data_IF_236036807505
#
_entry.id   IF_236036807505
#
_cell.length_a   1.000
_cell.length_b   1.000
_cell.length_c   1.000
_cell.angle_alpha   90.00
_cell.angle_beta   90.00
_cell.angle_gamma   90.00
#
_symmetry.space_group_name_H-M   'P 1'
#
loop_
_entity.id
_entity.type
_entity.pdbx_description
1 polymer ?
#
# COMPACT_ATOMS: atom_id res chain seq x y z
N UNK A 1 -35.85 23.26 3.41
CA UNK A 1 -34.47 22.41 2.79
C UNK A 1 -35.76 22.34 1.27
N UNK A 2 -35.31 22.47 0.30
CA UNK A 2 -36.75 22.17 -0.94
C UNK A 2 -36.47 20.95 -1.72
N UNK A 3 -37.04 20.08 -1.18
CA UNK A 3 -36.95 18.32 -1.59
C UNK A 3 -37.21 18.60 -3.35
N UNK A 4 -36.44 18.51 -4.26
CA UNK A 4 -36.57 18.60 -5.88
C UNK A 4 -36.57 17.03 -6.26
N UNK A 5 -37.19 16.36 -5.73
CA UNK A 5 -37.63 14.81 -5.65
C UNK A 5 -38.82 14.25 -7.07
N UNK A 6 -39.66 15.20 -6.88
CA UNK A 6 -40.74 15.21 -7.72
C UNK A 6 -40.58 16.40 -9.28
N UNK A 7 -39.81 15.84 -9.95
CA UNK A 7 -40.08 17.09 -11.20
C UNK A 7 -41.09 16.58 -12.23
N UNK A 8 -42.55 17.12 -11.54
CA UNK A 8 -43.89 16.67 -12.37
C UNK A 8 -43.84 16.72 -13.98
N UNK A 9 -43.43 15.67 -14.83
CA UNK A 9 -43.33 16.01 -16.16
C UNK A 9 -44.23 16.30 -16.98
N UNK A 10 -45.59 16.43 -16.10
CA UNK A 10 -46.74 16.42 -16.61
C UNK A 10 -47.53 17.87 -16.86
N UNK A 11 -46.95 18.67 -16.24
CA UNK A 11 -47.29 20.06 -16.80
C UNK A 11 -46.35 20.99 -17.57
N UNK A 12 -44.84 20.18 -18.27
CA UNK A 12 -44.30 20.51 -19.25
C UNK A 12 -44.88 20.97 -20.78
N UNK A 13 -44.88 21.97 -21.37
CA UNK A 13 -44.91 21.82 -22.77
C UNK A 13 -44.21 21.05 -23.53
N UNK A 14 -44.38 20.37 -24.71
CA UNK A 14 -43.72 19.51 -25.25
C UNK A 14 -42.23 19.67 -25.74
N UNK A 15 -41.28 20.73 -25.96
CA UNK A 15 -40.40 21.31 -25.99
C UNK A 15 -39.64 21.29 -24.76
N UNK A 16 -39.88 21.64 -23.94
CA UNK A 16 -39.43 21.58 -22.35
C UNK A 16 -39.59 20.30 -21.92
N UNK A 17 -40.41 19.70 -22.63
CA UNK A 17 -40.35 18.04 -22.04
C UNK A 17 -38.80 17.32 -22.74
N UNK A 18 -39.22 17.45 -23.55
CA UNK A 18 -37.71 16.89 -24.62
C UNK A 18 -36.66 17.83 -24.27
N UNK A 19 -36.19 19.14 -23.64
CA UNK A 19 -35.09 19.21 -23.11
C UNK A 19 -35.13 18.45 -21.92
N UNK A 20 -36.07 18.42 -21.21
CA UNK A 20 -35.49 17.71 -19.86
C UNK A 20 -35.41 16.16 -20.56
N UNK A 21 -35.83 15.37 -21.07
CA UNK A 21 -35.52 14.26 -21.60
C UNK A 21 -33.99 14.19 -21.77
N UNK A 22 -33.39 15.38 -23.01
CA UNK A 22 -32.43 15.10 -23.62
C UNK A 22 -31.52 15.27 -22.31
N UNK A 23 -31.47 16.33 -20.93
CA UNK A 23 -30.62 16.92 -20.10
C UNK A 23 -30.37 15.59 -19.15
N UNK A 24 -31.78 14.81 -19.19
CA UNK A 24 -31.50 13.39 -18.14
C UNK A 24 -30.96 12.18 -18.96
N UNK A 25 -30.66 12.35 -20.12
CA UNK A 25 -30.42 11.67 -20.71
C UNK A 25 -28.66 11.40 -21.00
N UNK A 26 -28.31 12.74 -21.17
CA UNK A 26 -26.78 12.93 -20.82
C UNK A 26 -26.32 12.77 -19.31
N UNK A 27 -27.14 13.19 -18.25
CA UNK A 27 -26.42 13.26 -16.93
C UNK A 27 -26.47 11.01 -17.00
N UNK A 28 -27.53 10.72 -17.56
CA UNK A 28 -26.90 9.31 -17.50
C UNK A 28 -26.18 8.64 -17.97
N UNK A 29 -25.93 9.29 -19.21
CA UNK A 29 -24.66 8.98 -19.90
C UNK A 29 -23.62 9.13 -19.30
N UNK A 30 -23.43 10.75 -18.21
CA UNK A 30 -22.00 10.68 -17.90
C UNK A 30 -21.87 9.52 -16.38
N UNK A 31 -23.21 9.89 -15.93
CA UNK A 31 -23.13 8.82 -14.67
C UNK A 31 -22.39 7.52 -15.28
N UNK A 32 -22.34 6.74 -16.32
CA UNK A 32 -22.05 5.68 -17.04
C UNK A 32 -20.49 5.88 -17.52
N UNK A 33 -20.20 6.76 -17.36
CA UNK A 33 -18.98 7.18 -17.99
C UNK A 33 -17.99 7.18 -16.93
N UNK A 34 -18.35 7.67 -16.15
CA UNK A 34 -17.27 8.13 -14.56
C UNK A 34 -17.58 7.23 -13.23
N UNK A 35 -18.92 6.59 -13.40
CA UNK A 35 -18.80 6.32 -11.76
C UNK A 35 -19.45 4.38 -12.10
N UNK A 36 -19.77 4.14 -13.29
CA UNK A 36 -20.11 2.53 -13.84
C UNK A 36 -21.52 1.68 -13.19
N UNK A 37 -21.69 2.65 -11.84
CA UNK A 37 -22.64 1.42 -10.71
C UNK A 37 -23.57 2.44 -10.50
N UNK A 38 -23.47 3.50 -10.92
CA UNK A 38 -24.93 4.67 -10.58
C UNK A 38 -26.04 5.41 -11.75
N UNK A 39 -25.58 4.38 -12.86
CA UNK A 39 -26.42 4.69 -14.09
C UNK A 39 -27.29 3.71 -14.79
N UNK A 40 -28.32 3.67 -15.64
CA UNK A 40 -29.33 3.31 -16.13
C UNK A 40 -29.03 2.82 -17.51
N UNK A 41 -28.53 1.81 -17.80
CA UNK A 41 -27.98 1.21 -19.09
C UNK A 41 -28.98 1.33 -19.81
N UNK A 42 -29.81 0.54 -19.68
CA UNK A 42 -31.31 0.41 -20.61
C UNK A 42 -31.45 1.34 -21.37
N UNK A 43 -31.13 3.00 -20.55
CA UNK A 43 -31.27 3.77 -21.51
C UNK A 43 -29.86 4.23 -22.57
N UNK A 44 -29.27 3.90 -22.83
CA UNK A 44 -28.08 4.10 -23.26
C UNK A 44 -28.40 4.05 -24.62
N UNK A 45 -28.59 4.45 -26.04
CA UNK A 45 -27.99 4.02 -27.87
C UNK A 45 -26.94 2.57 -27.30
N UNK A 46 -26.83 2.22 -28.94
CA UNK A 46 -25.96 1.49 -28.95
C UNK A 46 -25.06 1.64 -29.06
N UNK A 47 -24.45 3.47 -29.40
CA UNK A 47 -23.45 3.89 -29.72
C UNK A 47 -22.59 4.31 -28.43
N UNK A 48 -23.47 4.78 -27.72
CA UNK A 48 -23.19 4.82 -25.97
C UNK A 48 -22.72 3.79 -25.04
N UNK A 49 -23.74 2.47 -25.63
CA UNK A 49 -22.77 1.55 -25.21
C UNK A 49 -21.70 0.97 -25.23
N UNK A 50 -21.47 0.69 -26.44
CA UNK A 50 -19.94 0.94 -26.93
C UNK A 50 -19.17 1.91 -26.48
N UNK A 51 -19.32 3.12 -26.23
CA UNK A 51 -17.87 3.77 -25.35
C UNK A 51 -18.21 3.50 -24.41
N UNK A 52 -19.18 3.95 -23.70
CA UNK A 52 -19.35 3.10 -21.81
C UNK A 52 -18.69 1.57 -21.73
N UNK A 53 -18.37 0.95 -22.70
CA UNK A 53 -18.11 -0.57 -22.94
C UNK A 53 -16.29 -0.52 -22.51
N UNK A 54 -15.98 0.71 -23.72
CA UNK A 54 -14.62 1.23 -23.98
C UNK A 54 -13.96 1.67 -22.41
N UNK A 55 -14.50 2.49 -22.03
CA UNK A 55 -14.13 3.19 -21.35
C UNK A 55 -13.97 2.24 -19.62
N UNK A 56 -15.08 1.43 -19.59
CA UNK A 56 -14.65 0.06 -18.74
C UNK A 56 -13.79 -0.35 -18.90
N UNK A 57 -13.44 -0.87 -19.71
CA UNK A 57 -12.52 -1.54 -20.45
C UNK A 57 -11.30 -1.62 -19.72
N UNK A 58 -11.30 0.37 -20.32
CA UNK A 58 -9.83 0.53 -20.15
C UNK A 58 -9.48 1.13 -18.88
N UNK A 59 -10.68 1.59 -17.91
CA UNK A 59 -10.55 1.34 -16.15
C UNK A 59 -10.27 0.29 -15.88
N UNK A 60 -10.77 -0.78 -15.98
CA UNK A 60 -10.18 -2.19 -15.84
C UNK A 60 -8.84 -2.43 -15.73
N UNK A 61 -8.30 -2.29 -17.19
CA UNK A 61 -6.79 -2.23 -17.20
C UNK A 61 -5.74 -1.62 -16.60
N UNK A 62 -6.17 0.07 -16.71
CA UNK A 62 -5.87 0.52 -15.41
C UNK A 62 -5.91 0.29 -13.70
N UNK A 63 -6.54 -0.40 -13.12
CA UNK A 63 -6.66 -0.44 -12.07
C UNK A 63 -5.96 -1.83 -11.81
N UNK A 64 -5.98 -2.60 -12.76
CA UNK A 64 -4.95 -3.98 -13.13
C UNK A 64 -3.86 -3.74 -13.04
N UNK A 65 -3.10 -2.95 -13.63
CA UNK A 65 -1.88 -2.05 -14.61
C UNK A 65 -1.29 -1.29 -13.14
N UNK A 66 -1.95 -0.78 -12.21
CA UNK A 66 -1.58 -0.01 -11.26
C UNK A 66 -1.61 -0.45 -9.63
N UNK A 67 -2.92 -1.96 -9.53
CA UNK A 67 -3.00 -2.19 -8.55
C UNK A 67 -4.02 -1.64 -7.31
N UNK A 68 -4.78 -0.61 -8.55
CA UNK A 68 -5.45 0.46 -7.85
C UNK A 68 -7.10 0.08 -8.56
N UNK A 69 -8.08 -0.27 -6.82
CA UNK A 69 -9.02 -0.60 -7.20
C UNK A 69 -9.76 -2.21 -7.92
N UNK A 70 -10.73 -2.42 -8.08
CA UNK A 70 -11.31 -3.82 -8.34
C UNK A 70 -10.78 -4.62 -9.69
N UNK A 71 -9.75 -5.17 -10.20
CA UNK A 71 -9.29 -5.92 -11.28
C UNK A 71 -9.78 -6.81 -11.88
N UNK A 72 -10.27 -6.99 -12.67
CA UNK A 72 -10.95 -8.11 -13.57
C UNK A 72 -10.13 -9.24 -14.26
N UNK A 73 -9.63 -9.72 -14.13
CA UNK A 73 -9.03 -10.39 -15.20
C UNK A 73 -9.76 -11.09 -16.33
N UNK A 74 -10.90 -11.73 -15.97
CA UNK A 74 -11.92 -12.26 -16.91
C UNK A 74 -11.78 -11.41 -18.01
N UNK A 75 -12.21 -10.13 -17.83
CA UNK A 75 -12.26 -8.92 -19.26
C UNK A 75 -11.15 -8.46 -19.72
N UNK A 76 -9.71 -8.74 -19.25
CA UNK A 76 -8.97 -8.56 -20.56
C UNK A 76 -8.67 -9.51 -21.39
N UNK A 77 -7.89 -8.76 -22.41
CA UNK A 77 -7.43 -9.55 -23.96
C UNK A 77 -6.28 -10.73 -22.95
N UNK A 78 -5.75 -11.75 -23.69
CA UNK A 78 -4.92 -12.53 -23.55
C UNK A 78 -3.31 -11.77 -23.38
N UNK A 79 -3.09 -10.36 -24.13
CA UNK A 79 -1.75 -9.40 -24.32
C UNK A 79 -2.06 -8.86 -23.06
N UNK A 80 -2.76 -8.23 -22.53
CA UNK A 80 -3.37 -7.20 -21.25
C UNK A 80 -3.36 -7.95 -20.41
N UNK A 81 -3.74 -9.62 -20.36
CA UNK A 81 -3.38 -10.48 -19.07
C UNK A 81 -2.22 -10.83 -18.80
N UNK A 82 -1.49 -11.10 -19.92
CA UNK A 82 0.04 -11.24 -19.69
C UNK A 82 0.97 -10.27 -18.90
N UNK A 83 0.65 -8.49 -19.55
CA UNK A 83 1.00 -7.60 -19.37
C UNK A 83 0.94 -7.39 -17.73
N UNK A 84 -0.63 -7.61 -17.16
CA UNK A 84 -1.05 -7.12 -15.90
C UNK A 84 0.02 -8.39 -14.94
N UNK A 85 -0.23 -9.99 -15.46
CA UNK A 85 0.55 -10.52 -14.64
C UNK A 85 2.21 -10.42 -14.47
N UNK A 86 2.73 -9.67 -15.42
CA UNK A 86 3.99 -9.54 -15.00
C UNK A 86 4.19 -8.18 -13.89
N UNK A 87 3.45 -7.17 -14.14
CA UNK A 87 3.48 -6.14 -13.24
C UNK A 87 2.68 -6.67 -11.64
N UNK A 88 1.83 -7.21 -11.98
CA UNK A 88 1.50 -7.71 -10.50
C UNK A 88 2.39 -8.63 -9.51
N UNK A 89 3.16 -9.87 -10.24
CA UNK A 89 4.55 -10.35 -10.17
C UNK A 89 5.81 -9.40 -9.28
N UNK A 90 5.70 -8.59 -9.65
CA UNK A 90 6.79 -7.44 -9.75
C UNK A 90 7.01 -6.77 -8.44
N UNK A 91 5.18 -6.26 -8.58
CA UNK A 91 4.90 -5.51 -7.31
C UNK A 91 4.93 -6.82 -5.96
N UNK A 92 4.76 -8.01 -6.13
CA UNK A 92 4.40 -8.73 -5.38
C UNK A 92 6.02 -9.16 -5.05
N UNK A 93 7.18 -9.27 -5.29
CA UNK A 93 8.55 -9.25 -5.58
C UNK A 93 9.27 -8.41 -4.35
N UNK A 94 8.44 -7.00 -5.01
CA UNK A 94 8.65 -5.77 -4.26
C UNK A 94 8.57 -5.54 -3.24
N UNK A 95 6.88 -6.20 -2.76
CA UNK A 95 6.27 -6.05 -1.29
C UNK A 95 7.21 -7.00 -0.41
N UNK A 96 7.66 -8.27 -0.90
CA UNK A 96 8.84 -9.02 0.05
C UNK A 96 10.14 -8.50 -0.27
N UNK A 97 10.44 -7.64 -0.81
CA UNK A 97 11.93 -7.44 -0.80
C UNK A 97 11.52 -6.24 0.25
N UNK A 98 11.05 -5.61 0.42
CA UNK A 98 10.58 -4.28 1.07
C UNK A 98 10.15 -4.63 2.33
N UNK A 99 9.63 -5.40 2.26
CA UNK A 99 8.32 -5.46 3.94
C UNK A 99 7.45 -4.98 4.14
N UNK A 100 7.08 -4.26 2.52
CA UNK A 100 5.57 -3.49 2.62
C UNK A 100 4.19 -3.91 1.91
N UNK A 101 3.62 -4.33 2.74
CA UNK A 101 2.29 -4.56 1.94
C UNK A 101 1.97 -6.27 2.20
N UNK A 102 1.24 -6.17 1.74
CA UNK A 102 0.86 -7.88 1.68
C UNK A 102 1.94 -9.01 0.55
N UNK A 103 2.79 -9.82 0.66
CA UNK A 103 4.13 -10.74 0.25
C UNK A 103 3.61 -11.96 0.10
N UNK A 104 3.27 -12.43 -1.08
CA UNK A 104 2.37 -13.59 -1.59
C UNK A 104 3.85 -14.60 -2.05
N UNK A 105 4.71 -15.68 -1.36
CA UNK A 105 5.95 -15.84 -1.03
C UNK A 105 5.68 -17.17 -2.40
N UNK A 106 4.50 -17.95 -2.66
CA UNK A 106 4.62 -18.35 -3.24
C UNK A 106 4.58 -18.29 -4.98
N UNK A 107 4.20 -16.96 -5.13
CA UNK A 107 4.33 -16.46 -6.41
C UNK A 107 6.01 -16.47 -6.93
N UNK A 108 6.27 -16.39 -5.96
CA UNK A 108 8.36 -16.23 -5.94
C UNK A 108 9.12 -17.02 -7.17
N UNK A 109 9.45 -17.12 -7.77
CA UNK A 109 10.48 -17.90 -8.24
C UNK A 109 12.08 -17.97 -7.24
N UNK A 110 12.04 -19.44 -7.02
CA UNK A 110 13.38 -19.49 -5.94
C UNK A 110 14.38 -18.59 -6.13
N UNK A 111 14.93 -17.91 -6.99
CA UNK A 111 15.89 -17.12 -6.93
C UNK A 111 15.47 -15.69 -6.32
N UNK A 112 14.14 -15.08 -6.58
CA UNK A 112 13.71 -14.17 -5.72
C UNK A 112 13.43 -14.27 -4.68
N UNK A 113 12.84 -15.73 -4.07
CA UNK A 113 12.37 -15.96 -2.68
C UNK A 113 13.95 -15.81 -1.95
N UNK A 114 14.78 -16.11 -2.13
CA UNK A 114 16.58 -16.18 -1.92
C UNK A 114 16.64 -14.73 -2.01
N UNK A 115 16.51 -14.13 -2.88
CA UNK A 115 16.88 -12.48 -2.78
C UNK A 115 16.12 -11.45 -2.00
N UNK A 116 14.31 -11.78 -1.89
CA UNK A 116 13.73 -11.39 -0.53
C UNK A 116 14.09 -11.84 0.55
N UNK A 117 14.82 -13.01 0.88
CA UNK A 117 14.56 -13.56 2.22
C UNK A 117 16.01 -12.74 2.45
N UNK A 118 17.13 -12.58 1.93
CA UNK A 118 18.43 -11.84 2.27
C UNK A 118 18.33 -10.62 2.67
N UNK A 119 17.47 -9.47 1.90
CA UNK A 119 17.29 -8.51 2.12
C UNK A 119 16.01 -8.32 3.67
N UNK A 120 15.26 -9.31 3.37
CA UNK A 120 14.40 -9.28 4.69
C UNK A 120 15.22 -9.39 6.28
N UNK A 121 16.42 -10.33 6.53
CA UNK A 121 17.16 -10.79 7.09
C UNK A 121 18.34 -8.98 7.21
N UNK A 122 18.75 -8.82 6.29
CA UNK A 122 19.26 -7.34 6.22
C UNK A 122 18.06 -6.41 7.44
N UNK A 123 16.96 -6.58 6.89
CA UNK A 123 16.39 -5.77 7.77
C UNK A 123 15.91 -5.92 9.08
N UNK A 124 15.77 -6.96 9.07
CA UNK A 124 15.85 -7.56 10.61
C UNK A 124 17.43 -7.14 11.57
N UNK A 125 18.54 -7.54 11.05
CA UNK A 125 19.32 -7.23 11.55
C UNK A 125 19.90 -5.78 11.82
N UNK A 126 19.01 -4.89 10.82
CA UNK A 126 19.37 -3.74 11.32
C UNK A 126 17.77 -3.26 12.01
N UNK A 127 17.47 -3.55 12.12
CA UNK A 127 16.11 -3.69 13.50
C UNK A 127 16.76 -3.87 14.81
N UNK A 128 17.18 -4.84 14.76
CA UNK A 128 17.82 -5.66 16.13
C UNK A 128 19.45 -4.56 16.91
N UNK A 129 19.86 -3.96 15.40
CA UNK A 129 20.78 -2.97 16.05
C UNK A 129 20.93 -1.71 15.99
N UNK A 130 19.92 -1.23 15.60
CA UNK A 130 18.95 0.04 15.85
C UNK A 130 18.15 0.10 17.33
N UNK A 131 17.55 -1.24 17.76
CA UNK A 131 16.41 -1.44 18.99
C UNK A 131 15.29 -1.13 18.62
N UNK A 132 14.73 -1.17 17.35
CA UNK A 132 13.41 -1.38 16.97
C UNK A 132 12.57 -2.58 17.42
N UNK A 133 11.49 -2.55 18.04
CA UNK A 133 10.48 -2.85 18.69
C UNK A 133 10.15 -4.42 17.59
N UNK A 134 10.87 -4.36 16.47
CA UNK A 134 9.90 -5.45 15.42
C UNK A 134 11.02 -6.55 15.41
N UNK A 135 11.89 -5.95 15.76
CA UNK A 135 13.32 -7.12 15.71
C UNK A 135 12.76 -8.50 16.46
N UNK A 136 13.73 -9.59 15.32
CA UNK A 136 13.35 -10.28 15.58
C UNK A 136 15.09 -11.30 15.75
N UNK A 137 14.72 -11.83 17.15
CA UNK A 137 16.32 -12.33 17.25
C UNK A 137 16.29 -13.49 17.20
N UNK A 138 15.29 -14.30 16.82
CA UNK A 138 15.31 -15.45 16.50
C UNK A 138 15.60 -16.06 15.16
N UNK A 139 16.02 -14.74 13.93
CA UNK A 139 16.66 -15.11 12.58
C UNK A 139 17.94 -14.71 12.82
N UNK A 140 18.72 -14.32 13.51
CA UNK A 140 19.91 -14.10 13.47
C UNK A 140 21.05 -15.36 14.04
N UNK A 141 22.36 -15.17 12.70
CA UNK A 141 23.31 -15.88 13.38
C UNK A 141 23.75 -15.53 14.54
N UNK A 142 24.34 -16.57 15.20
CA UNK A 142 25.33 -16.45 16.21
C UNK A 142 26.13 -15.15 16.26
N UNK A 143 26.87 -14.61 15.64
CA UNK A 143 27.71 -13.94 15.19
C UNK A 143 26.85 -12.84 14.84
N UNK A 144 25.67 -12.53 14.70
CA UNK A 144 25.01 -10.97 14.44
C UNK A 144 24.22 -10.79 15.86
N UNK A 145 23.79 -11.96 16.65
CA UNK A 145 23.34 -11.94 18.13
C UNK A 145 23.78 -11.40 19.09
N UNK A 146 25.76 -11.81 18.81
CA UNK A 146 26.53 -10.98 19.62
C UNK A 146 27.14 -9.39 19.06
N UNK A 147 26.61 -9.24 17.88
CA UNK A 147 27.08 -7.98 17.93
C UNK A 147 25.70 -7.09 18.00
N UNK A 148 24.77 -7.49 18.28
CA UNK A 148 23.65 -7.07 18.38
C UNK A 148 23.83 -6.86 19.97
N UNK A 149 24.19 -8.02 20.83
CA UNK A 149 24.64 -7.31 22.62
C UNK A 149 25.71 -6.86 22.79
N UNK A 150 26.65 -6.66 21.54
CA UNK A 150 28.00 -5.35 21.80
C UNK A 150 27.22 -3.72 21.54
N UNK A 151 26.20 -3.76 20.41
CA UNK A 151 25.65 -2.69 20.48
C UNK A 151 24.40 -2.38 21.50
N UNK A 152 23.92 -3.26 22.17
CA UNK A 152 23.17 -2.80 22.71
C UNK A 152 23.41 -2.47 24.64
N UNK A 153 25.05 -3.12 24.64
CA UNK A 153 25.56 -2.70 25.80
C UNK A 153 26.73 -1.11 25.48
N UNK A 154 26.41 -0.61 24.85
CA UNK A 154 27.26 0.26 24.31
C UNK A 154 26.13 1.47 24.45
N UNK A 155 24.65 1.17 23.85
CA UNK A 155 23.66 2.13 24.29
C UNK A 155 23.40 2.56 25.81
N UNK A 156 23.66 1.06 26.79
CA UNK A 156 22.93 1.39 27.62
C UNK A 156 24.03 2.03 28.59
N UNK A 157 25.74 1.86 28.21
CA UNK A 157 26.64 2.66 28.93
C UNK A 157 26.50 4.07 28.45
N UNK A 158 25.77 4.35 27.33
CA UNK A 158 25.65 6.13 27.10
C UNK A 158 24.36 6.97 27.38
N UNK A 159 23.54 5.82 27.91
CA UNK A 159 21.99 5.80 28.70
C UNK A 159 23.00 6.04 29.56
N UNK A 160 23.37 5.92 30.74
CA UNK A 160 23.87 5.59 32.01
C UNK A 160 24.29 6.87 31.97
N UNK A 161 25.85 7.15 31.66
CA UNK A 161 26.59 8.32 31.10
C UNK A 161 25.75 9.77 31.49
N UNK A 162 24.87 9.56 30.53
CA UNK A 162 23.86 10.65 29.71
C UNK A 162 22.80 11.15 31.19
N UNK A 163 22.82 9.66 32.20
CA UNK A 163 21.43 9.82 33.28
C UNK A 163 20.32 9.55 32.53
N UNK A 164 19.99 8.84 32.20
CA UNK A 164 18.57 8.50 30.90
C UNK A 164 18.11 7.34 31.53
N UNK A 165 16.72 7.36 31.63
CA UNK A 165 15.71 6.08 32.11
C UNK A 165 15.93 5.04 31.79
N UNK A 166 16.10 5.42 30.61
CA UNK A 166 16.68 3.89 29.80
C UNK A 166 18.01 3.13 30.05
N UNK A 167 18.62 3.99 31.34
CA UNK A 167 20.09 3.30 31.68
C UNK A 167 19.62 1.95 32.67
N UNK A 168 19.80 0.75 32.54
CA UNK A 168 19.96 -0.63 33.27
C UNK A 168 21.23 -0.49 34.15
N UNK A 169 21.92 -0.23 34.96
CA UNK A 169 23.28 -0.03 35.64
C UNK A 169 23.68 -1.70 35.59
N UNK A 170 22.93 -2.35 35.79
CA UNK A 170 23.34 -3.65 36.01
C UNK A 170 23.61 -4.81 34.82
N UNK A 171 23.94 -3.67 33.63
CA UNK A 171 24.29 -4.72 32.20
C UNK A 171 25.50 -3.33 32.33
N UNK A 172 25.85 -2.68 32.86
CA UNK A 172 27.34 -2.31 33.00
C UNK A 172 28.62 -3.14 33.58
N UNK A 173 29.72 -3.23 32.92
CA UNK A 173 30.48 -3.92 33.08
C UNK A 173 31.51 -3.16 33.80
N UNK A 174 33.08 -3.27 34.54
CA UNK A 174 33.90 -2.41 35.04
C UNK A 174 34.27 -1.53 34.63
N UNK A 175 34.81 -1.75 33.43
CA UNK A 175 35.22 -0.27 32.53
C UNK A 175 33.86 0.65 32.10
N UNK A 176 32.88 0.18 31.87
CA UNK A 176 31.51 1.15 31.76
C UNK A 176 31.27 1.75 33.06
N UNK A 177 31.63 1.09 34.51
CA UNK A 177 30.78 1.80 35.65
C UNK A 177 32.04 3.23 36.00
N UNK A 178 33.40 3.22 35.61
CA UNK A 178 33.68 4.10 35.65
C UNK A 178 33.42 5.95 35.72
N UNK A 179 33.19 6.16 36.49
CA UNK A 179 32.49 7.78 36.22
C UNK A 179 33.65 8.62 35.65
N UNK A 180 33.61 9.11 34.19
CA UNK A 180 33.90 10.39 33.99
C UNK A 180 33.66 11.68 35.03
N UNK A 181 34.85 11.74 35.93
CA UNK A 181 35.01 12.96 36.63
C UNK A 181 34.38 14.07 36.12
N UNK A 182 33.34 14.42 35.92
CA UNK A 182 32.20 15.78 35.39
C UNK A 182 33.14 17.25 36.16
N UNK A 183 34.35 17.97 35.94
CA UNK A 183 34.59 18.96 36.02
C UNK A 183 33.41 19.72 36.11
N UNK A 184 33.04 20.47 36.97
CA UNK A 184 32.39 21.62 37.25
C UNK A 184 32.82 22.92 36.08
N UNK A 185 31.48 22.62 35.12
CA UNK A 185 31.60 23.68 34.25
C UNK A 185 31.83 25.52 35.53
N UNK A 186 32.86 26.06 35.12
CA UNK A 186 33.16 27.44 36.01
C UNK A 186 32.63 28.19 35.13
#
# INVERSE_FOLDING_TARGET
>A
MVDYSDCNRSILAPAELKEAQDSAHRQNLLSCETTTDFCNKALLTPAETQDVAGIISLQNLANCETGSGICNHSALSPAQLSEVKSLEHERNLLACETGQGECDKSLLTPTEAKQAAVIAHQRNFIACKSGEGYCDTSQLSPSEAKQIADTARQRNALACEAGDASCDPSLLNAKQVQPTTGQPAS
#
